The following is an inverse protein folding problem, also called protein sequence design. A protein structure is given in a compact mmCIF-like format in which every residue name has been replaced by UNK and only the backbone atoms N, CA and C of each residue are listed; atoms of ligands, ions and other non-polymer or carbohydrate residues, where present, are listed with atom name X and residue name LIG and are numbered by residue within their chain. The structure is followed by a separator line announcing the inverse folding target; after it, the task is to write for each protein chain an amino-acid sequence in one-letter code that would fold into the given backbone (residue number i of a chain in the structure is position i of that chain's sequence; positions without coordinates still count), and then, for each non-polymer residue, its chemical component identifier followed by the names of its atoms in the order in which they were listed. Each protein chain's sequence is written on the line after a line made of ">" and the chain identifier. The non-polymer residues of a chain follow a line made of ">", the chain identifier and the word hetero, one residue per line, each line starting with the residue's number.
data_IF_357011777830
#
_entry.id   IF_357011777830
#
_cell.length_a   1.000
_cell.length_b   1.000
_cell.length_c   1.000
_cell.angle_alpha   90.00
_cell.angle_beta   90.00
_cell.angle_gamma   90.00
#
_symmetry.space_group_name_H-M   'P 1'
#
loop_
_entity.id
_entity.type
_entity.pdbx_description
1 polymer ?
#
# COMPACT_ATOMS: atom_id res chain seq x y z
N UNK A 1 -17.97 21.47 22.77
CA UNK A 1 -16.76 22.00 22.00
C UNK A 1 -16.09 20.77 22.04
N UNK A 2 -15.64 20.12 20.99
CA UNK A 2 -15.31 18.89 20.14
C UNK A 2 -13.75 18.52 20.76
N UNK A 3 -13.80 17.27 21.23
CA UNK A 3 -12.40 16.79 22.17
C UNK A 3 -12.29 15.49 21.61
N UNK A 4 -11.02 15.01 21.67
CA UNK A 4 -10.90 13.25 21.63
C UNK A 4 -9.65 12.91 22.60
N UNK A 5 -10.70 11.75 22.94
CA UNK A 5 -10.18 10.81 23.89
C UNK A 5 -8.79 10.01 22.98
N UNK A 6 -7.90 9.80 24.11
CA UNK A 6 -6.73 9.10 23.38
C UNK A 6 -6.40 8.26 24.62
N UNK A 7 -6.59 6.92 23.85
CA UNK A 7 -6.15 5.44 24.31
C UNK A 7 -5.73 4.81 23.39
N UNK A 8 -4.47 3.55 24.16
CA UNK A 8 -4.41 2.86 23.38
C UNK A 8 -4.67 1.12 23.32
N UNK A 9 -5.20 0.65 24.97
CA UNK A 9 -5.91 -0.50 24.76
C UNK A 9 -7.41 -0.12 25.57
N UNK A 10 -8.37 -0.80 25.07
CA UNK A 10 -9.67 -0.84 26.07
C UNK A 10 -9.80 -1.44 27.08
N UNK A 11 -9.46 -0.88 28.08
CA UNK A 11 -9.06 -1.15 29.72
C UNK A 11 -10.07 0.33 30.41
N UNK A 12 -10.42 -0.47 31.60
CA UNK A 12 -10.77 0.84 32.28
C UNK A 12 -9.86 1.61 32.59
N UNK A 13 -8.87 1.45 33.11
CA UNK A 13 -8.20 1.93 33.49
C UNK A 13 -7.52 3.04 32.67
N UNK A 14 -6.93 2.47 31.21
CA UNK A 14 -6.34 3.61 30.31
C UNK A 14 -7.89 4.64 29.20
N UNK A 15 -9.23 3.65 29.34
CA UNK A 15 -10.14 4.37 29.46
C UNK A 15 -10.23 5.74 30.22
N UNK A 16 -10.62 5.62 31.62
CA UNK A 16 -11.10 6.38 32.66
C UNK A 16 -9.67 7.59 32.37
N UNK A 17 -8.42 7.13 32.32
CA UNK A 17 -7.34 8.70 32.23
C UNK A 17 -7.49 9.41 30.75
N UNK A 18 -7.98 8.71 29.60
CA UNK A 18 -8.21 9.14 28.50
C UNK A 18 -9.79 10.06 28.64
N UNK A 19 -10.57 10.08 29.28
CA UNK A 19 -11.14 10.79 29.74
C UNK A 19 -11.38 12.02 30.56
N UNK A 20 -10.15 11.59 31.59
CA UNK A 20 -9.92 12.82 31.97
C UNK A 20 -8.73 14.19 31.18
N UNK A 21 -8.02 13.08 30.80
CA UNK A 21 -6.92 13.72 29.45
C UNK A 21 -7.61 14.07 28.81
N UNK A 22 -8.84 14.76 27.96
CA UNK A 22 -9.30 15.28 27.04
C UNK A 22 -8.21 16.38 26.19
N UNK A 23 -7.97 15.82 24.62
CA UNK A 23 -7.11 16.49 24.13
C UNK A 23 -8.16 17.42 22.88
N UNK A 24 -6.82 18.58 22.38
CA UNK A 24 -8.09 18.73 21.31
C UNK A 24 -7.58 17.65 19.93
N UNK A 25 -8.43 17.79 19.25
CA UNK A 25 -8.28 16.73 17.88
C UNK A 25 -6.73 17.28 16.82
N UNK A 26 -5.93 16.30 16.78
CA UNK A 26 -4.54 17.09 15.66
C UNK A 26 -5.08 16.88 14.35
N UNK A 27 -5.44 18.51 13.93
CA UNK A 27 -5.34 18.72 12.36
C UNK A 27 -4.58 18.18 11.71
N UNK A 28 -3.48 18.25 12.08
CA UNK A 28 -2.16 17.77 10.87
C UNK A 28 -2.58 15.99 10.32
N UNK A 29 -2.56 14.92 11.93
CA UNK A 29 -2.76 14.21 11.40
C UNK A 29 -3.62 13.88 10.46
N UNK A 30 -5.22 14.08 10.12
CA UNK A 30 -6.05 14.49 9.59
C UNK A 30 -5.70 14.93 8.02
N UNK A 31 -5.23 16.14 7.44
CA UNK A 31 -4.18 16.15 6.44
C UNK A 31 -3.49 15.59 5.76
N UNK A 32 -2.73 14.67 6.23
CA UNK A 32 -2.07 13.76 6.14
C UNK A 32 -2.12 12.51 5.08
N UNK A 33 -3.71 11.99 6.16
CA UNK A 33 -4.31 11.70 5.66
C UNK A 33 -5.21 11.90 4.58
N UNK A 34 -6.04 13.00 4.38
CA UNK A 34 -6.18 13.53 3.17
C UNK A 34 -5.72 13.58 1.97
N UNK A 35 -4.34 13.93 2.27
CA UNK A 35 -3.11 14.16 1.19
C UNK A 35 -3.26 12.89 0.89
N UNK A 36 -2.59 12.03 1.35
CA UNK A 36 -2.59 10.07 0.96
C UNK A 36 -3.79 9.62 0.18
N UNK A 37 -4.97 9.92 0.69
CA UNK A 37 -6.19 10.01 0.16
C UNK A 37 -6.11 10.54 -1.42
N UNK A 38 -5.64 11.56 -1.48
CA UNK A 38 -6.00 12.50 -2.40
C UNK A 38 -5.11 11.78 -3.85
N UNK A 39 -3.86 11.81 -2.99
CA UNK A 39 -2.62 11.22 -3.87
C UNK A 39 -3.16 9.72 -4.64
N UNK A 40 -3.40 8.93 -3.88
CA UNK A 40 -3.65 7.39 -3.93
C UNK A 40 -4.54 7.79 -5.27
N UNK A 41 -5.65 8.55 -4.93
CA UNK A 41 -6.83 8.36 -6.01
C UNK A 41 -7.13 8.89 -7.27
N UNK A 42 -6.03 10.16 -7.41
CA UNK A 42 -5.80 10.86 -8.73
C UNK A 42 -4.95 10.12 -9.53
N UNK A 43 -3.49 9.35 -8.52
CA UNK A 43 -2.77 8.69 -9.60
C UNK A 43 -3.32 7.33 -10.21
N UNK A 44 -3.96 6.78 -9.24
CA UNK A 44 -4.77 5.80 -9.02
C UNK A 44 -6.25 5.23 -10.49
N UNK A 45 -6.84 6.62 -10.17
CA UNK A 45 -7.88 6.36 -11.25
C UNK A 45 -7.40 6.80 -12.41
N UNK A 46 -6.06 8.13 -12.58
CA UNK A 46 -5.62 8.17 -14.16
C UNK A 46 -4.87 6.98 -15.19
N UNK A 47 -3.84 6.90 -14.12
CA UNK A 47 -3.32 5.36 -14.91
C UNK A 47 -4.22 3.99 -14.57
N UNK A 48 -5.05 3.70 -13.84
CA UNK A 48 -5.92 2.63 -14.24
C UNK A 48 -7.21 2.69 -15.49
N UNK A 49 -7.47 3.83 -15.35
CA UNK A 49 -7.93 4.36 -16.85
C UNK A 49 -7.51 4.53 -18.08
N UNK A 50 -5.99 5.20 -17.81
CA UNK A 50 -5.24 5.12 -18.97
C UNK A 50 -4.92 3.62 -19.93
N UNK A 51 -3.96 2.67 -19.06
CA UNK A 51 -3.89 1.29 -19.30
C UNK A 51 -5.25 0.28 -19.49
N UNK A 52 -5.72 0.59 -18.95
CA UNK A 52 -7.26 -0.36 -19.44
C UNK A 52 -7.61 0.30 -20.58
N UNK A 53 -8.09 1.38 -20.54
CA UNK A 53 -8.40 1.50 -22.49
C UNK A 53 -7.68 1.88 -23.25
N UNK A 54 -6.13 2.07 -23.55
CA UNK A 54 -5.37 1.72 -24.13
C UNK A 54 -5.38 0.47 -24.41
N UNK A 55 -4.85 -0.85 -22.98
CA UNK A 55 -4.49 -1.88 -23.61
C UNK A 55 -5.81 -2.70 -23.66
N UNK A 56 -7.09 -2.59 -23.62
CA UNK A 56 -8.44 -3.28 -24.21
C UNK A 56 -8.33 -3.22 -26.06
N UNK A 57 -7.96 -1.43 -25.98
CA UNK A 57 -7.89 -1.22 -27.82
C UNK A 57 -7.25 -2.54 -28.23
N UNK A 58 -5.89 -3.07 -27.84
CA UNK A 58 -4.86 -3.87 -28.49
C UNK A 58 -5.18 -5.49 -28.23
N UNK A 59 -5.85 -5.68 -27.44
CA UNK A 59 -6.02 -6.90 -27.18
C UNK A 59 -7.72 -7.96 -26.88
N UNK A 60 -8.14 -8.39 -27.79
CA UNK A 60 -9.73 -8.74 -27.07
C UNK A 60 -9.82 -9.21 -26.14
N UNK A 61 -8.79 -10.15 -25.64
CA UNK A 61 -8.83 -10.73 -24.15
C UNK A 61 -9.05 -9.91 -22.67
N UNK A 62 -8.79 -8.73 -23.27
CA UNK A 62 -8.99 -7.96 -21.60
C UNK A 62 -9.57 -6.68 -22.54
N UNK A 63 -10.86 -6.94 -22.75
CA UNK A 63 -11.92 -5.86 -22.88
C UNK A 63 -12.73 -5.78 -22.12
N UNK A 64 -13.10 -6.45 -21.13
CA UNK A 64 -13.76 -6.77 -19.64
C UNK A 64 -12.99 -6.82 -18.60
N UNK A 65 -11.96 -6.81 -18.90
CA UNK A 65 -10.64 -6.57 -17.59
C UNK A 65 -10.31 -5.16 -17.13
N UNK A 66 -9.88 -4.92 -15.80
CA UNK A 66 -9.55 -4.00 -15.45
C UNK A 66 -8.16 -4.12 -15.31
N UNK A 67 -7.44 -2.95 -15.41
CA UNK A 67 -5.91 -2.96 -15.21
C UNK A 67 -5.50 -1.91 -14.29
N UNK A 68 -6.01 -2.55 -13.26
CA UNK A 68 -5.77 -1.33 -11.72
C UNK A 68 -3.97 -1.05 -11.71
N UNK A 69 -3.54 0.30 -11.09
CA UNK A 69 -3.01 0.63 -11.35
C UNK A 69 -3.01 1.40 -9.54
N UNK A 70 -1.45 1.42 -8.83
CA UNK A 70 -1.63 2.18 -7.60
C UNK A 70 -0.16 2.74 -7.60
N UNK A 71 0.18 3.73 -6.73
CA UNK A 71 1.59 3.88 -6.65
C UNK A 71 2.35 3.08 -5.25
N UNK A 72 1.51 2.03 -4.42
CA UNK A 72 2.25 1.16 -3.32
C UNK A 72 2.21 0.13 -4.55
N UNK A 73 0.79 -0.52 -4.96
CA UNK A 73 0.66 -1.38 -5.86
C UNK A 73 1.66 -1.81 -6.69
N UNK A 74 2.01 -1.13 -7.44
CA UNK A 74 3.02 -1.22 -8.12
C UNK A 74 4.71 -1.81 -8.23
N UNK A 75 4.85 -0.99 -7.39
CA UNK A 75 6.30 -0.84 -6.58
C UNK A 75 6.10 -2.22 -5.72
N UNK A 76 5.17 -2.77 -4.85
CA UNK A 76 4.93 -3.99 -4.23
C UNK A 76 5.04 -5.19 -5.42
N UNK A 77 4.35 -4.98 -6.95
CA UNK A 77 4.34 -6.20 -7.22
C UNK A 77 5.51 -6.15 -8.01
N UNK A 78 6.48 -4.87 -8.01
CA UNK A 78 8.09 -5.19 -8.40
C UNK A 78 9.06 -6.09 -7.87
N UNK A 79 8.45 -5.73 -6.34
CA UNK A 79 9.73 -6.86 -5.64
C UNK A 79 9.59 -8.51 -6.08
N UNK A 80 8.24 -8.53 -6.16
CA UNK A 80 7.80 -10.03 -6.44
C UNK A 80 8.40 -10.69 -7.90
N UNK A 81 8.14 -9.66 -8.92
CA UNK A 81 8.85 -9.91 -10.31
C UNK A 81 10.22 -9.81 -10.41
N UNK A 82 10.99 -8.50 -9.41
CA UNK A 82 12.39 -8.79 -9.94
C UNK A 82 12.62 -10.03 -8.75
N UNK A 83 12.40 -10.37 -8.16
CA UNK A 83 12.85 -11.59 -7.40
C UNK A 83 12.11 -13.02 -8.18
N UNK A 84 11.24 -13.13 -9.57
CA UNK A 84 11.28 -14.38 -10.17
C UNK A 84 11.89 -14.17 -11.32
N UNK A 85 12.90 -13.09 -11.86
CA UNK A 85 13.36 -12.80 -12.90
C UNK A 85 15.42 -13.12 -12.18
N UNK A 86 15.67 -13.14 -11.24
CA UNK A 86 16.70 -13.22 -10.13
C UNK A 86 16.27 -15.18 -10.45
N UNK A 87 15.49 -15.08 -9.95
CA UNK A 87 15.69 -17.17 -9.81
C UNK A 87 15.80 -17.66 -11.76
N UNK A 88 14.77 -17.22 -12.20
CA UNK A 88 15.08 -17.94 -13.88
C UNK A 88 16.31 -17.40 -14.59
N UNK A 89 17.04 -16.10 -14.33
CA UNK A 89 18.33 -16.10 -14.39
C UNK A 89 19.69 -16.55 -13.46
N UNK A 90 18.92 -17.72 -12.53
CA UNK A 90 20.17 -18.22 -11.70
C UNK A 90 20.50 -19.49 -12.15
N UNK A 91 22.48 -18.97 -12.65
CA UNK A 91 22.81 -20.27 -12.75
C UNK A 91 23.77 -20.92 -11.83
N UNK A 92 23.14 -22.27 -11.86
CA UNK A 92 24.31 -22.89 -10.47
C UNK A 92 25.58 -23.06 -11.04
N UNK A 93 26.28 -23.18 -9.82
CA UNK A 93 27.89 -23.86 -9.67
C UNK A 93 27.82 -24.57 -8.79
N UNK A 94 28.96 -25.77 -9.29
CA UNK A 94 29.31 -26.70 -8.19
C UNK A 94 29.95 -26.21 -7.19
N UNK A 95 30.01 -26.34 -6.11
CA UNK A 95 31.26 -26.16 -4.82
C UNK A 95 31.31 -27.50 -4.02
N UNK A 96 32.31 -27.54 -3.23
CA UNK A 96 32.76 -28.47 -2.47
C UNK A 96 32.71 -27.93 -0.52
N UNK A 97 32.62 -28.60 0.05
CA UNK A 97 32.76 -28.51 1.23
C UNK A 97 33.22 -29.38 2.53
N UNK A 98 33.96 -29.10 3.13
CA UNK A 98 34.38 -29.97 4.61
C UNK A 98 33.84 -30.17 5.34
N UNK A 99 33.18 -31.57 5.35
CA UNK A 99 32.52 -31.60 6.81
C UNK A 99 33.52 -32.40 7.95
N UNK A 100 33.30 -32.07 9.22
CA UNK A 100 33.94 -32.25 10.40
C UNK A 100 33.27 -33.68 11.22
#
# INVERSE_FOLDING_TARGET
>A
RVRRANYSALIPADIHRAMRELRQPDQNLSFAVEARCMIDLRLGAAFTRFQTLNIAKRFEETYEKILSWGPCQFATLGFVVDRQWKIDAFVPEDFWSITL
#
